data_IF_603988774633
#
_entry.id   IF_603988774633
#
_cell.length_a   1.000
_cell.length_b   1.000
_cell.length_c   1.000
_cell.angle_alpha   90.00
_cell.angle_beta   90.00
_cell.angle_gamma   90.00
#
_symmetry.space_group_name_H-M   'P 1'
#
loop_
_entity.id
_entity.type
_entity.pdbx_description
1 polymer ?
#
# COMPACT_ATOMS: atom_id res chain seq x y z
N UNK A 1 18.94 -18.62 4.48
CA UNK A 1 17.74 -18.59 5.78
C UNK A 1 16.25 -18.55 4.81
N UNK A 2 15.34 -19.09 4.55
CA UNK A 2 14.18 -18.90 3.71
C UNK A 2 13.43 -17.54 3.77
N UNK A 3 13.28 -17.11 2.46
CA UNK A 3 12.76 -15.95 2.42
C UNK A 3 11.87 -15.25 3.08
N UNK A 4 10.79 -15.75 3.46
CA UNK A 4 9.78 -15.07 4.04
C UNK A 4 10.25 -14.90 5.48
N UNK A 5 11.11 -15.40 7.09
CA UNK A 5 11.74 -14.77 7.58
C UNK A 5 12.54 -13.05 7.49
N UNK A 6 12.95 -13.47 6.17
CA UNK A 6 13.80 -11.62 5.70
C UNK A 6 12.41 -11.03 5.70
N UNK A 7 11.46 -11.49 4.89
CA UNK A 7 9.96 -10.51 4.59
C UNK A 7 9.05 -10.23 6.29
N UNK A 8 9.11 -11.40 6.95
CA UNK A 8 8.49 -11.21 8.47
C UNK A 8 8.96 -10.07 8.90
N UNK A 9 10.62 -9.67 9.04
CA UNK A 9 11.59 -8.96 9.91
C UNK A 9 11.23 -7.71 9.17
N UNK A 10 11.38 -7.80 7.73
CA UNK A 10 11.37 -6.26 7.05
C UNK A 10 9.74 -5.66 7.36
N UNK A 11 8.32 -6.49 7.61
CA UNK A 11 7.18 -6.08 7.57
C UNK A 11 6.70 -5.55 9.16
N UNK A 12 7.74 -6.09 9.84
CA UNK A 12 7.73 -5.74 11.48
C UNK A 12 8.48 -4.67 11.56
N UNK A 13 9.65 -4.34 10.70
CA UNK A 13 10.17 -2.67 10.84
C UNK A 13 9.38 -1.59 10.37
N UNK A 14 8.10 -2.07 9.35
CA UNK A 14 7.97 -1.09 8.32
C UNK A 14 6.50 -0.89 9.04
N UNK A 15 6.43 -1.61 9.95
CA UNK A 15 4.83 -1.61 10.61
C UNK A 15 3.78 -0.16 10.87
N UNK A 16 4.28 0.55 11.16
CA UNK A 16 4.09 2.19 11.57
C UNK A 16 3.57 2.84 10.31
N UNK A 17 4.75 2.64 9.58
CA UNK A 17 4.34 3.51 8.13
C UNK A 17 3.87 2.66 7.30
N UNK A 18 3.95 1.20 6.79
CA UNK A 18 3.06 0.69 5.93
C UNK A 18 1.48 -0.13 6.04
N UNK A 19 1.79 0.22 7.87
CA UNK A 19 0.16 -0.86 8.10
C UNK A 19 0.85 -1.95 8.37
N UNK A 20 -0.23 -2.97 8.94
CA UNK A 20 -0.19 -3.85 10.25
C UNK A 20 -0.51 -5.08 8.98
N UNK A 21 -1.01 -4.62 7.43
CA UNK A 21 -1.72 -5.52 6.44
C UNK A 21 -0.57 -6.68 5.86
N UNK A 22 0.74 -6.08 5.50
CA UNK A 22 1.71 -6.80 5.22
C UNK A 22 2.32 -7.89 6.32
N UNK A 23 2.31 -7.07 7.11
CA UNK A 23 2.75 -8.01 8.33
C UNK A 23 1.88 -9.11 8.23
N UNK A 24 0.46 -9.01 8.65
CA UNK A 24 -0.20 -9.85 8.83
C UNK A 24 -0.25 -10.93 7.73
N UNK A 25 0.01 -11.12 6.55
CA UNK A 25 0.20 -11.79 5.67
C UNK A 25 1.59 -12.65 5.78
N UNK A 26 2.54 -11.88 5.89
CA UNK A 26 3.86 -13.09 6.45
C UNK A 26 3.95 -13.59 7.80
N UNK A 27 2.82 -13.19 8.73
CA UNK A 27 2.20 -14.15 9.58
C UNK A 27 1.74 -15.63 9.22
N UNK A 28 0.40 -14.94 8.59
CA UNK A 28 -0.09 -16.06 7.68
C UNK A 28 0.53 -17.27 7.22
N UNK A 29 1.31 -16.98 6.20
CA UNK A 29 2.22 -17.39 5.71
C UNK A 29 3.68 -18.31 6.24
N UNK A 30 3.90 -17.89 7.53
CA UNK A 30 4.61 -18.51 8.49
C UNK A 30 3.89 -19.69 9.46
N UNK A 31 2.40 -19.40 9.66
CA UNK A 31 1.57 -20.22 10.24
C UNK A 31 1.54 -21.36 9.29
N UNK A 32 1.17 -21.08 8.05
CA UNK A 32 0.48 -22.48 6.74
C UNK A 32 2.29 -23.25 6.87
N UNK A 33 3.28 -22.71 6.69
CA UNK A 33 4.70 -23.59 6.60
C UNK A 33 5.10 -24.16 7.39
N UNK A 34 4.40 -23.91 8.78
CA UNK A 34 5.19 -23.95 10.53
C UNK A 34 5.28 -25.51 10.43
N UNK A 35 4.55 -26.36 9.89
CA UNK A 35 5.07 -27.94 10.15
C UNK A 35 6.20 -28.25 9.13
N UNK A 36 6.30 -27.48 7.93
CA UNK A 36 7.57 -27.94 7.40
C UNK A 36 9.13 -27.30 7.56
N UNK A 37 8.82 -26.46 8.48
CA UNK A 37 10.24 -25.65 9.16
C UNK A 37 10.95 -26.47 10.50
N UNK A 38 10.29 -27.25 10.57
CA UNK A 38 10.29 -28.40 11.32
C UNK A 38 10.82 -28.52 12.54
N UNK A 39 9.91 -27.30 13.42
CA UNK A 39 9.56 -27.19 14.48
C UNK A 39 8.80 -28.12 15.29
N UNK A 40 8.74 -28.27 16.44
CA UNK A 40 7.96 -29.47 17.23
C UNK A 40 6.88 -28.76 18.28
N UNK A 41 6.69 -27.99 18.24
CA UNK A 41 6.07 -26.96 19.15
C UNK A 41 5.10 -26.24 18.31
N UNK A 42 3.92 -26.17 18.26
CA UNK A 42 2.36 -25.76 17.93
C UNK A 42 3.05 -24.43 17.69
N UNK A 43 2.90 -24.01 16.49
CA UNK A 43 2.43 -22.47 16.07
C UNK A 43 2.07 -21.62 16.96
N UNK A 44 2.62 -20.35 17.38
CA UNK A 44 2.18 -19.45 18.24
C UNK A 44 1.06 -18.63 17.84
N UNK A 45 0.53 -18.61 16.52
CA UNK A 45 -0.03 -17.93 15.77
C UNK A 45 -0.97 -18.72 14.69
N UNK A 46 -2.40 -18.90 14.83
CA UNK A 46 -3.17 -19.39 14.31
C UNK A 46 -4.18 -18.56 13.27
N UNK A 47 -5.02 -18.70 12.28
CA UNK A 47 -5.81 -17.73 12.03
C UNK A 47 -7.36 -18.34 11.07
N UNK A 48 -8.86 -18.20 11.99
CA UNK A 48 -9.58 -18.59 11.30
C UNK A 48 -9.74 -18.39 9.83
N UNK A 49 -10.66 -19.34 9.00
CA UNK A 49 -11.06 -19.06 7.92
C UNK A 49 -12.06 -17.52 7.35
N UNK A 50 -12.53 -16.81 8.66
CA UNK A 50 -12.93 -15.56 8.72
C UNK A 50 -12.00 -14.54 8.33
N UNK A 51 -10.73 -14.86 9.37
CA UNK A 51 -9.67 -13.98 9.65
C UNK A 51 -9.08 -13.78 8.31
N UNK A 52 -8.54 -15.07 7.45
CA UNK A 52 -7.95 -14.96 6.06
C UNK A 52 -8.77 -14.20 5.37
N UNK A 53 -10.16 -14.44 5.50
CA UNK A 53 -10.93 -14.12 3.73
C UNK A 53 -10.98 -12.14 4.45
N UNK A 54 -10.84 -12.06 5.26
CA UNK A 54 -11.03 -10.60 5.41
C UNK A 54 -9.79 -9.91 5.58
N UNK A 55 -8.83 -10.60 5.41
CA UNK A 55 -7.20 -10.25 5.28
C UNK A 55 -7.15 -9.93 4.06
N UNK A 56 -7.74 -10.85 3.14
CA UNK A 56 -7.66 -10.91 1.38
C UNK A 56 -8.40 -9.72 0.88
N UNK A 57 -9.24 -9.62 1.61
CA UNK A 57 -9.64 -8.13 1.08
C UNK A 57 -9.09 -7.01 1.31
N UNK A 58 -8.52 -6.86 2.59
CA UNK A 58 -7.56 -5.95 3.23
C UNK A 58 -6.66 -5.90 2.35
N UNK A 59 -5.82 -6.78 1.92
CA UNK A 59 -4.57 -6.69 1.26
C UNK A 59 -5.14 -6.47 -0.08
N UNK A 60 -6.19 -6.61 -0.80
CA UNK A 60 -6.14 -6.18 -2.11
C UNK A 60 -6.85 -4.45 -1.77
N UNK A 61 -7.35 -3.69 -0.82
CA UNK A 61 -7.34 -2.58 -1.01
C UNK A 61 -5.88 -1.99 -0.32
N UNK A 62 -5.02 -2.20 0.63
CA UNK A 62 -3.68 -2.44 0.56
C UNK A 62 -3.12 -1.63 -0.94
N UNK A 63 -3.45 -3.11 -1.65
CA UNK A 63 -2.70 -3.02 -2.81
C UNK A 63 -3.04 -1.65 -3.77
N UNK A 64 -4.47 -1.87 -3.94
CA UNK A 64 -4.94 -0.50 -4.47
C UNK A 64 -4.67 0.62 -3.93
N UNK A 65 -4.82 1.19 -2.98
CA UNK A 65 -4.02 2.15 -2.22
C UNK A 65 -2.71 2.54 -2.56
N UNK A 66 -1.79 1.50 -2.66
CA UNK A 66 -0.27 1.51 -2.46
C UNK A 66 0.27 2.08 -4.11
N UNK A 67 -1.11 0.80 -5.27
CA UNK A 67 -0.61 1.54 -6.48
C UNK A 67 -0.76 2.60 -7.03
N UNK A 68 -1.83 3.46 -6.73
CA UNK A 68 -2.26 4.82 -6.88
C UNK A 68 -1.23 5.64 -6.64
N UNK A 69 -0.74 5.62 -5.15
CA UNK A 69 0.03 6.34 -4.31
C UNK A 69 1.65 5.95 -5.37
N UNK A 70 2.12 5.04 -5.96
CA UNK A 70 3.28 4.71 -6.71
C UNK A 70 3.12 5.12 -8.36
N UNK A 71 2.32 5.32 -9.16
CA UNK A 71 1.77 5.27 -10.10
C UNK A 71 1.58 6.97 -10.16
N UNK A 72 1.26 7.57 -8.79
CA UNK A 72 0.96 8.93 -9.17
C UNK A 72 2.66 9.23 -9.04
N UNK A 73 3.12 9.34 -8.08
CA UNK A 73 4.89 9.40 -7.98
C UNK A 73 5.35 9.43 -9.17
N UNK A 74 5.20 8.20 -9.87
CA UNK A 74 5.67 7.75 -11.02
C UNK A 74 5.69 8.92 -11.84
N UNK A 75 4.19 9.08 -12.33
CA UNK A 75 4.24 9.61 -13.38
C UNK A 75 4.43 11.63 -13.23
N UNK A 76 4.00 11.84 -12.29
CA UNK A 76 4.54 13.34 -11.78
C UNK A 76 6.07 13.52 -11.70
N UNK A 77 6.68 12.59 -11.49
CA UNK A 77 8.16 12.61 -11.44
C UNK A 77 8.83 13.09 -10.18
N UNK A 78 8.18 12.68 -8.97
CA UNK A 78 8.21 13.02 -7.62
C UNK A 78 8.73 11.84 -6.81
N UNK A 79 9.39 12.25 -5.72
CA UNK A 79 10.26 11.55 -4.91
C UNK A 79 9.16 11.06 -3.63
N UNK A 80 9.24 10.63 -2.57
CA UNK A 80 8.25 9.71 -1.68
C UNK A 80 7.25 11.10 -0.82
N UNK A 81 8.39 12.29 -0.72
CA UNK A 81 7.83 12.72 0.03
C UNK A 81 6.98 14.04 -0.80
N UNK A 82 7.26 13.79 -2.26
CA UNK A 82 6.38 15.19 -2.90
C UNK A 82 7.10 16.11 -3.81
N UNK A 83 8.28 16.51 -3.47
CA UNK A 83 9.22 16.59 -3.50
C UNK A 83 9.48 16.79 -5.01
N UNK A 84 9.54 18.38 -5.50
CA UNK A 84 10.03 18.48 -7.33
C UNK A 84 11.43 19.42 -6.73
N UNK A 85 12.16 19.54 -8.04
CA UNK A 85 13.05 20.32 -7.86
C UNK A 85 12.94 21.66 -8.14
N UNK A 86 13.62 22.79 -7.66
CA UNK A 86 13.05 24.01 -7.84
C UNK A 86 13.24 24.97 -9.08
N UNK A 87 13.78 23.88 -10.04
CA UNK A 87 14.06 24.55 -11.59
C UNK A 87 12.54 24.05 -12.14
N UNK A 88 11.58 23.41 -11.67
CA UNK A 88 10.76 22.77 -12.58
C UNK A 88 9.21 24.01 -12.08
N UNK A 89 8.91 24.44 -12.82
CA UNK A 89 7.46 25.21 -12.46
C UNK A 89 6.59 24.78 -11.91
N UNK A 90 6.49 25.37 -10.48
CA UNK A 90 5.40 24.75 -9.45
C UNK A 90 3.76 24.53 -9.61
N UNK A 91 3.77 25.96 -10.48
CA UNK A 91 2.12 26.23 -11.11
C UNK A 91 1.61 25.11 -12.30
N UNK A 92 2.65 25.03 -13.13
CA UNK A 92 2.31 24.12 -14.26
C UNK A 92 2.22 22.18 -13.70
N UNK A 93 3.26 22.15 -12.34
CA UNK A 93 3.35 20.58 -11.79
C UNK A 93 1.85 20.90 -11.25
N UNK A 94 1.21 21.66 -10.61
CA UNK A 94 -0.19 21.63 -9.72
C UNK A 94 -1.00 20.96 -11.13
N UNK A 95 -0.79 21.98 -12.02
CA UNK A 95 -1.78 21.63 -13.19
C UNK A 95 -1.77 20.05 -13.49
N UNK A 96 -0.83 20.09 -13.79
CA UNK A 96 -0.17 18.02 -14.43
C UNK A 96 -1.05 17.11 -13.37
N UNK A 97 -1.09 17.59 -11.87
CA UNK A 97 -1.49 16.80 -10.66
C UNK A 97 -3.04 16.79 -10.59
N UNK A 98 -3.64 18.24 -10.92
CA UNK A 98 -4.98 18.10 -11.32
C UNK A 98 -5.77 17.19 -12.37
N UNK A 99 -4.97 17.45 -13.33
CA UNK A 99 -4.97 16.64 -14.54
C UNK A 99 -4.90 14.93 -14.55
N UNK A 100 -3.58 14.83 -13.52
CA UNK A 100 -3.89 13.37 -13.64
C UNK A 100 -4.86 12.16 -12.60
N UNK A 101 -4.76 13.41 -11.27
CA UNK A 101 -5.88 13.40 -10.46
C UNK A 101 -7.35 13.06 -11.54
N UNK A 102 -7.58 13.78 -12.15
CA UNK A 102 -9.03 13.60 -12.83
C UNK A 102 -8.67 12.14 -14.14
N UNK A 103 -8.06 11.93 -14.18
CA UNK A 103 -7.62 11.11 -15.23
C UNK A 103 -8.14 9.26 -14.19
N UNK A 104 -7.54 9.85 -13.26
CA UNK A 104 -6.97 8.65 -12.06
C UNK A 104 -8.96 8.34 -11.75
N UNK A 105 -9.71 9.52 -11.72
CA UNK A 105 -10.89 9.21 -10.94
C UNK A 105 -11.77 8.98 -12.24
N UNK A 106 -11.17 9.41 -13.42
CA UNK A 106 -12.01 8.97 -14.72
C UNK A 106 -12.08 7.19 -14.98
N UNK A 107 -10.60 6.68 -14.41
CA UNK A 107 -10.01 5.50 -14.63
C UNK A 107 -10.75 4.17 -13.16
N UNK A 108 -11.28 4.86 -12.18
CA UNK A 108 -11.36 3.95 -10.81
C UNK A 108 -11.41 2.90 -10.68
N UNK A 109 -12.35 2.54 -11.72
CA UNK A 109 -12.97 1.12 -11.61
C UNK A 109 -11.68 -0.10 -12.04
N UNK A 110 -10.14 0.38 -12.72
CA UNK A 110 -9.07 -0.23 -12.65
C UNK A 110 -8.46 -0.49 -11.71
N UNK A 111 -8.87 0.11 -10.25
CA UNK A 111 -8.09 0.23 -8.82
C UNK A 111 -9.56 -0.12 -7.98
N UNK A 112 -10.54 -0.59 -8.67
CA UNK A 112 -11.55 -1.54 -7.85
C UNK A 112 -12.33 -0.36 -6.59
N UNK A 113 -12.05 1.10 -7.37
CA UNK A 113 -13.08 1.84 -6.54
C UNK A 113 -13.51 2.95 -7.13
N UNK A 114 -14.70 4.04 -6.77
CA UNK A 114 -15.17 5.10 -7.03
C UNK A 114 -14.08 6.35 -7.23
N UNK A 115 -14.74 7.13 -7.74
CA UNK A 115 -14.01 8.52 -8.36
C UNK A 115 -13.73 8.95 -7.02
N UNK A 116 -14.66 9.63 -6.75
CA UNK A 116 -14.12 9.64 -4.47
C UNK A 116 -13.27 9.33 -3.75
N UNK A 117 -13.34 8.06 -3.92
CA UNK A 117 -11.91 7.00 -3.59
C UNK A 117 -11.14 7.07 -3.65
N UNK A 118 -11.14 7.34 -5.14
CA UNK A 118 -9.29 7.85 -5.82
C UNK A 118 -8.80 9.27 -5.41
N UNK A 119 -10.06 10.10 -5.40
CA UNK A 119 -9.93 11.80 -4.63
C UNK A 119 -9.57 11.42 -2.93
N UNK A 120 -9.95 10.06 -2.22
CA UNK A 120 -9.89 10.08 -1.10
C UNK A 120 -8.35 9.14 -0.48
N UNK A 121 -7.51 8.89 -1.50
CA UNK A 121 -6.66 8.81 -1.24
C UNK A 121 -5.48 8.88 -1.81
N UNK A 122 -5.56 10.47 -2.71
CA UNK A 122 -4.68 10.74 -3.56
C UNK A 122 -3.14 11.34 -3.37
N UNK A 123 -1.95 11.22 -3.51
CA UNK A 123 -0.87 11.58 -2.69
C UNK A 123 -0.88 13.02 -2.52
N UNK A 124 -1.64 13.95 -3.20
CA UNK A 124 -0.94 15.60 -3.51
C UNK A 124 -1.95 16.28 -3.38
N UNK A 125 -3.44 16.15 -2.31
CA UNK A 125 -4.20 16.95 -2.25
C UNK A 125 -3.76 18.66 -1.57
N UNK A 126 -4.63 19.42 -1.82
CA UNK A 126 -4.50 20.63 -1.19
C UNK A 126 -4.65 20.36 0.05
N UNK A 127 -3.80 20.56 0.82
CA UNK A 127 -4.40 20.54 2.16
C UNK A 127 -5.37 21.97 2.60
N UNK A 128 -6.51 21.68 3.17
CA UNK A 128 -6.96 23.28 3.76
C UNK A 128 -6.00 23.67 4.97
N UNK A 129 -5.43 24.12 4.45
CA UNK A 129 -5.42 25.29 5.61
C UNK A 129 -5.53 25.25 6.97
N UNK A 130 -5.11 24.68 8.08
CA UNK A 130 -5.64 24.76 9.39
C UNK A 130 -5.37 26.21 9.72
#
# INVERSE_FOLDING_TARGET
MPSYFRELFLRSAEVSEEGEIPLRGCLIDLSEKWSELGFKAQCPVSFTEDELKRHEQQLQEWNNYHNVQRLARKILGTDFEGWIPPIMDFAAKQQENEELLQEFMRRSQEYNKLPEEIREIWPYRERKGT
#
